data_IF_068530972057
#
_entry.id   IF_068530972057
#
_cell.length_a   1.000
_cell.length_b   1.000
_cell.length_c   1.000
_cell.angle_alpha   90.00
_cell.angle_beta   90.00
_cell.angle_gamma   90.00
#
_symmetry.space_group_name_H-M   'P 1'
#
loop_
_entity.id
_entity.type
_entity.pdbx_description
1 polymer ?
#
# COMPACT_ATOMS: atom_id res chain seq x y z
N UNK A 1 1.63 11.06 -4.14
CA UNK A 1 0.52 11.82 -4.30
C UNK A 1 -0.19 10.80 -5.00
N UNK A 2 -0.16 9.41 -6.28
CA UNK A 2 -0.98 8.93 -6.92
C UNK A 2 -1.94 7.88 -5.72
N UNK A 3 -1.16 7.42 -4.85
CA UNK A 3 -1.31 6.45 -3.76
C UNK A 3 -2.52 6.99 -2.67
N UNK A 4 -2.35 7.78 -2.11
CA UNK A 4 -3.31 8.61 -1.34
C UNK A 4 -4.26 9.15 -2.16
N UNK A 5 -4.16 9.74 -3.47
CA UNK A 5 -5.56 9.94 -3.90
C UNK A 5 -6.49 8.75 -4.32
N UNK A 6 -5.56 7.53 -4.76
CA UNK A 6 -6.88 5.96 -5.25
C UNK A 6 -7.21 6.07 -4.04
N UNK A 7 -6.64 5.62 -2.70
CA UNK A 7 -6.89 5.47 -1.76
C UNK A 7 -7.97 6.64 -1.10
N UNK A 8 -8.34 7.46 -1.42
CA UNK A 8 -9.73 8.56 -0.97
C UNK A 8 -10.37 8.18 -2.13
N UNK A 9 -9.84 7.62 -3.14
CA UNK A 9 -11.19 7.70 -4.54
C UNK A 9 -11.82 6.33 -4.11
N UNK A 10 -11.29 5.35 -3.42
CA UNK A 10 -11.66 4.08 -2.82
C UNK A 10 -12.94 4.18 -1.63
N UNK A 11 -12.34 5.12 -0.76
CA UNK A 11 -13.15 5.18 0.05
C UNK A 11 -14.40 6.05 -0.23
N UNK A 12 -13.80 6.80 -1.66
CA UNK A 12 -15.43 7.78 -1.92
C UNK A 12 -16.61 6.16 -2.38
N UNK A 13 -15.61 5.71 -3.81
CA UNK A 13 -16.48 4.80 -4.50
C UNK A 13 -17.39 3.90 -3.56
N UNK A 14 -16.63 3.46 -2.42
CA UNK A 14 -17.37 2.78 -1.15
C UNK A 14 -18.48 3.10 -0.47
N UNK A 15 -18.17 4.10 -0.32
CA UNK A 15 -19.43 5.49 0.11
C UNK A 15 -20.57 5.64 -0.88
N UNK A 16 -20.20 5.63 -2.41
CA UNK A 16 -21.16 5.67 -2.97
C UNK A 16 -21.79 4.55 -3.67
N UNK A 17 -21.16 3.33 -3.83
CA UNK A 17 -21.95 2.30 -3.81
C UNK A 17 -22.96 2.09 -2.18
N UNK A 18 -22.15 2.27 -0.98
CA UNK A 18 -23.04 2.18 -0.38
C UNK A 18 -24.07 3.47 -0.53
N UNK A 19 -24.18 4.15 -0.78
CA UNK A 19 -25.15 5.21 -1.16
C UNK A 19 -26.01 4.79 -2.38
N UNK A 20 -25.67 4.30 -3.67
CA UNK A 20 -26.17 3.34 -4.86
C UNK A 20 -27.25 2.43 -4.32
N UNK A 21 -26.85 1.61 -3.48
CA UNK A 21 -27.72 0.48 -2.67
C UNK A 21 -28.62 1.51 -1.60
N UNK A 22 -28.62 2.15 -1.30
CA UNK A 22 -29.64 2.77 -0.72
C UNK A 22 -30.67 3.38 -2.08
N UNK A 23 -30.27 3.87 -2.89
CA UNK A 23 -30.82 4.83 -3.72
C UNK A 23 -31.93 3.46 -4.66
N UNK A 24 -30.84 2.80 -5.25
CA UNK A 24 -32.05 1.23 -5.67
C UNK A 24 -32.63 0.53 -4.81
N UNK A 25 -32.89 0.61 -3.20
CA UNK A 25 -33.39 0.34 -2.44
C UNK A 25 -34.76 1.47 -1.99
N UNK A 26 -34.54 2.18 -2.26
CA UNK A 26 -35.33 3.51 -2.19
C UNK A 26 -36.07 3.45 -3.13
N UNK A 27 -35.70 3.13 -4.34
CA UNK A 27 -36.36 3.12 -5.62
C UNK A 27 -37.42 1.94 -6.10
N UNK A 28 -36.86 1.15 -5.42
CA UNK A 28 -37.69 -0.59 -5.58
C UNK A 28 -38.87 -0.13 -4.49
N UNK A 29 -38.85 0.31 -3.79
CA UNK A 29 -39.47 0.97 -2.47
C UNK A 29 -40.88 1.93 -3.34
N UNK A 30 -40.54 2.79 -3.89
CA UNK A 30 -41.28 3.51 -5.14
C UNK A 30 -42.27 2.78 -5.79
N UNK A 31 -42.23 1.85 -6.39
CA UNK A 31 -42.45 1.43 -8.09
C UNK A 31 -43.78 0.60 -7.75
N UNK A 32 -44.89 0.97 -7.19
CA UNK A 32 -46.16 0.58 -7.12
C UNK A 32 -46.47 0.18 -8.49
N UNK A 33 -46.60 -0.79 -8.92
CA UNK A 33 -47.45 -1.42 -10.22
C UNK A 33 -48.49 -1.23 -10.53
N UNK A 34 -49.36 -0.17 -11.27
CA UNK A 34 -50.85 -0.15 -11.98
C UNK A 34 -50.38 -0.89 -13.39
N UNK A 35 -51.15 -2.15 -13.63
CA UNK A 35 -51.85 -2.55 -15.13
C UNK A 35 -50.27 -2.48 -15.62
N UNK A 36 -50.30 -4.14 -16.79
CA UNK A 36 -50.04 -4.40 -17.89
C UNK A 36 -48.47 -5.35 -17.74
N UNK A 37 -48.75 -6.92 -17.85
CA UNK A 37 -47.63 -7.63 -17.92
C UNK A 37 -47.65 -8.25 -19.39
N UNK A 38 -46.36 -8.13 -20.37
CA UNK A 38 -46.39 -9.08 -21.12
C UNK A 38 -44.07 -9.38 -20.45
N UNK A 39 -43.84 -10.25 -20.00
CA UNK A 39 -42.46 -10.65 -20.03
C UNK A 39 -41.29 -9.91 -20.73
N UNK A 40 -40.69 -8.52 -19.51
CA UNK A 40 -39.73 -7.75 -19.39
C UNK A 40 -39.19 -7.88 -18.25
N UNK A 41 -39.84 -8.61 -17.01
CA UNK A 41 -39.17 -8.80 -15.39
C UNK A 41 -37.72 -9.40 -15.14
N UNK A 42 -37.26 -9.73 -16.40
CA UNK A 42 -36.51 -10.57 -16.53
C UNK A 42 -34.82 -9.86 -16.73
N UNK A 43 -34.91 -9.16 -17.43
CA UNK A 43 -33.69 -8.57 -17.99
C UNK A 43 -33.30 -7.26 -17.30
N UNK A 44 -33.66 -6.34 -16.82
CA UNK A 44 -33.55 -5.51 -16.06
C UNK A 44 -33.34 -5.37 -14.38
N UNK A 45 -34.08 -6.63 -14.10
CA UNK A 45 -33.80 -7.23 -12.92
C UNK A 45 -32.42 -8.27 -12.54
N UNK A 46 -32.18 -8.55 -13.93
CA UNK A 46 -31.14 -9.64 -13.85
C UNK A 46 -30.13 -8.73 -13.92
N UNK A 47 -29.93 -7.80 -15.13
CA UNK A 47 -28.79 -6.71 -14.89
C UNK A 47 -28.73 -5.72 -13.66
N UNK A 48 -29.61 -5.35 -12.88
CA UNK A 48 -29.72 -4.79 -11.41
C UNK A 48 -28.64 -5.35 -10.91
N UNK A 49 -29.37 -7.18 -10.45
CA UNK A 49 -28.45 -8.01 -9.26
C UNK A 49 -26.90 -8.44 -10.06
N UNK A 50 -26.62 -8.40 -11.45
CA UNK A 50 -25.49 -8.66 -11.82
C UNK A 50 -24.60 -7.34 -12.20
N UNK A 51 -25.10 -6.23 -12.14
CA UNK A 51 -24.05 -5.12 -12.04
C UNK A 51 -23.35 -5.40 -10.78
N UNK A 52 -23.71 -5.15 -9.26
CA UNK A 52 -23.33 -5.61 -7.81
C UNK A 52 -21.61 -6.50 -7.90
N UNK A 53 -22.48 -7.81 -8.73
CA UNK A 53 -21.63 -9.17 -8.77
C UNK A 53 -20.45 -9.06 -9.18
N UNK A 54 -20.85 -8.45 -10.60
CA UNK A 54 -19.72 -7.98 -11.70
C UNK A 54 -18.74 -6.78 -11.44
N UNK A 55 -18.98 -5.89 -10.55
CA UNK A 55 -18.53 -5.20 -9.84
C UNK A 55 -17.49 -5.66 -8.58
N UNK A 56 -18.25 -6.78 -7.75
CA UNK A 56 -17.16 -7.48 -6.83
C UNK A 56 -16.24 -7.91 -7.68
N UNK A 57 -16.26 -8.56 -8.58
CA UNK A 57 -15.13 -9.62 -9.30
C UNK A 57 -14.71 -8.91 -9.95
N UNK A 58 -14.71 -7.61 -10.82
CA UNK A 58 -14.10 -6.81 -11.70
C UNK A 58 -13.10 -6.23 -10.98
N UNK A 59 -13.44 -5.49 -9.71
CA UNK A 59 -12.77 -4.60 -9.26
C UNK A 59 -11.61 -4.97 -8.54
N UNK A 60 -11.71 -5.76 -7.52
CA UNK A 60 -10.90 -6.53 -6.90
C UNK A 60 -9.57 -6.90 -7.66
N UNK A 61 -9.59 -7.72 -8.88
CA UNK A 61 -9.03 -7.85 -9.94
C UNK A 61 -8.34 -6.72 -10.75
N UNK A 62 -8.89 -5.76 -11.19
CA UNK A 62 -8.19 -4.57 -11.70
C UNK A 62 -7.42 -3.94 -10.82
N UNK A 63 -7.89 -3.89 -9.34
CA UNK A 63 -6.72 -2.91 -8.10
C UNK A 63 -6.05 -4.15 -7.91
N UNK A 64 -5.50 -5.57 -7.94
CA UNK A 64 -5.12 -5.95 -7.67
C UNK A 64 -3.77 -5.96 -9.05
N UNK A 65 -4.50 -5.94 -10.19
CA UNK A 65 -3.04 -5.52 -11.24
C UNK A 65 -2.71 -3.76 -11.15
N UNK A 66 -3.43 -2.69 -10.62
CA UNK A 66 -2.34 -1.32 -10.40
C UNK A 66 -1.71 -2.32 -8.85
N UNK A 67 -2.29 -2.36 -8.03
CA UNK A 67 -0.98 -2.23 -7.02
C UNK A 67 0.21 -3.55 -7.53
N UNK A 68 0.08 -4.71 -8.06
CA UNK A 68 1.46 -5.47 -8.90
C UNK A 68 1.97 -4.34 -9.31
N UNK A 69 1.61 -3.76 -10.41
CA UNK A 69 2.29 -2.61 -11.63
C UNK A 69 2.96 -1.65 -10.77
N UNK A 70 2.39 -1.39 -9.75
CA UNK A 70 3.20 -0.07 -8.19
C UNK A 70 4.33 -1.02 -7.70
N UNK A 71 4.19 -2.04 -7.44
CA UNK A 71 5.30 -3.06 -6.91
C UNK A 71 6.54 -2.98 -7.98
N UNK A 72 5.89 -3.26 -9.10
CA UNK A 72 7.25 -3.84 -10.44
C UNK A 72 8.19 -2.70 -10.72
N UNK A 73 6.92 -1.17 -10.67
CA UNK A 73 7.67 -0.09 -11.36
C UNK A 73 8.23 1.13 -10.17
N UNK A 74 7.81 0.46 -8.90
CA UNK A 74 8.36 0.73 -7.71
C UNK A 74 9.75 0.51 -7.16
N UNK A 75 9.90 -0.70 -7.60
CA UNK A 75 11.11 -1.53 -7.94
C UNK A 75 11.13 -2.20 -5.83
N UNK A 76 9.95 -2.55 -5.70
CA UNK A 76 9.75 -3.24 -4.36
C UNK A 76 9.88 -4.66 -4.16
N UNK A 77 9.72 -5.01 -5.89
CA UNK A 77 9.36 -6.59 -6.39
C UNK A 77 10.95 -7.26 -6.18
N UNK A 78 11.56 -6.32 -6.81
CA UNK A 78 13.48 -6.46 -7.14
C UNK A 78 14.25 -6.20 -5.62
N UNK A 79 13.48 -5.57 -4.79
CA UNK A 79 14.33 -4.94 -3.56
C UNK A 79 14.01 -6.83 -3.09
N UNK A 80 12.86 -7.08 -3.12
CA UNK A 80 12.02 -8.34 -2.07
C UNK A 80 12.61 -9.61 -3.24
N UNK A 81 13.07 -9.50 -3.99
CA UNK A 81 13.62 -11.02 -5.00
C UNK A 81 14.96 -11.08 -4.50
N UNK A 82 15.70 -9.51 -4.03
CA UNK A 82 17.16 -9.76 -3.84
C UNK A 82 17.54 -9.95 -2.10
N UNK A 83 16.29 -9.61 -1.51
CA UNK A 83 16.34 -9.90 -0.08
C UNK A 83 15.19 -10.53 0.56
N UNK A 84 14.99 -12.00 0.29
CA UNK A 84 13.96 -12.76 0.49
C UNK A 84 13.55 -12.40 2.04
N UNK A 85 12.49 -13.20 2.36
CA UNK A 85 11.88 -13.11 3.75
C UNK A 85 12.35 -14.06 4.83
N UNK A 86 12.63 -13.77 5.69
CA UNK A 86 13.23 -14.73 6.23
C UNK A 86 12.52 -14.82 7.64
N UNK A 87 11.66 -15.65 8.76
CA UNK A 87 11.33 -15.78 10.08
C UNK A 87 11.98 -14.79 11.07
N UNK A 88 11.64 -13.83 11.64
CA UNK A 88 11.84 -12.63 12.47
C UNK A 88 11.69 -13.88 13.44
N UNK A 89 13.09 -13.47 14.43
CA UNK A 89 13.33 -14.00 15.86
C UNK A 89 12.50 -13.37 16.87
N UNK A 90 12.60 -11.79 17.06
CA UNK A 90 11.62 -11.51 18.15
C UNK A 90 11.90 -9.91 17.43
N UNK A 91 10.87 -9.51 16.88
CA UNK A 91 10.47 -8.62 16.12
C UNK A 91 10.11 -7.13 17.38
N UNK A 92 10.69 -5.97 16.86
CA UNK A 92 10.03 -4.94 17.36
C UNK A 92 9.47 -4.14 15.94
N UNK A 93 7.72 -4.46 16.24
CA UNK A 93 6.99 -4.16 14.82
C UNK A 93 6.64 -2.72 14.73
N UNK A 94 6.59 -1.88 13.81
CA UNK A 94 5.80 -0.53 13.56
C UNK A 94 4.99 -0.28 12.65
N UNK A 95 3.56 -0.49 12.40
CA UNK A 95 2.50 -0.56 11.53
C UNK A 95 2.32 1.00 11.17
N UNK A 96 1.42 0.81 10.08
CA UNK A 96 1.27 2.41 9.54
C UNK A 96 2.41 3.43 9.43
N UNK A 97 3.79 3.15 8.95
CA UNK A 97 4.33 3.72 8.69
C UNK A 97 4.43 4.37 6.94
N UNK A 98 5.26 5.58 7.06
CA UNK A 98 5.33 5.93 5.61
C UNK A 98 6.85 5.96 5.03
N UNK A 99 6.79 5.63 3.56
CA UNK A 99 7.83 5.52 3.01
C UNK A 99 7.58 5.67 1.64
N UNK A 100 8.75 6.18 0.39
CA UNK A 100 8.58 6.97 -0.61
C UNK A 100 9.78 6.06 -1.45
N UNK A 101 9.50 5.45 -2.58
CA UNK A 101 10.29 4.60 -3.35
C UNK A 101 9.98 5.49 -4.59
N UNK A 102 11.30 4.67 -5.80
CA UNK A 102 11.39 5.53 -7.24
C UNK A 102 10.27 5.80 -7.58
N UNK A 103 10.65 6.91 -8.26
CA UNK A 103 9.42 7.41 -9.15
C UNK A 103 8.20 8.54 -8.46
N UNK A 104 8.88 8.84 -6.87
CA UNK A 104 7.73 9.22 -5.78
C UNK A 104 6.55 8.24 -5.79
N UNK A 105 6.49 6.85 -5.75
CA UNK A 105 5.90 6.07 -5.20
C UNK A 105 5.91 6.05 -3.44
N UNK A 106 4.58 6.91 -2.85
CA UNK A 106 4.35 7.47 -1.60
C UNK A 106 3.54 6.05 -1.04
N UNK A 107 4.01 5.33 -0.65
CA UNK A 107 3.89 4.36 0.55
C UNK A 107 2.79 4.69 1.61
N UNK A 108 2.36 5.55 1.89
CA UNK A 108 2.13 6.25 3.48
C UNK A 108 0.42 5.43 4.05
N UNK A 109 1.19 5.36 4.90
CA UNK A 109 0.24 4.68 6.28
C UNK A 109 0.12 3.01 6.12
N UNK A 110 0.99 2.68 5.12
CA UNK A 110 0.59 1.03 4.88
C UNK A 110 1.65 0.30 4.94
N UNK A 111 3.07 0.91 5.56
CA UNK A 111 4.04 0.17 5.66
C UNK A 111 4.26 -0.11 7.08
N UNK A 112 4.38 -1.87 7.08
CA UNK A 112 4.93 -1.89 8.52
C UNK A 112 6.34 -2.22 8.07
N UNK A 113 7.54 -2.14 9.15
CA UNK A 113 8.45 -1.84 9.59
C UNK A 113 9.09 -2.72 10.96
N UNK A 114 9.52 -3.88 10.67
CA UNK A 114 9.57 -4.41 11.92
C UNK A 114 11.27 -4.66 12.09
N UNK A 115 11.86 -4.79 13.50
CA UNK A 115 13.48 -3.93 13.84
C UNK A 115 13.57 -5.28 14.38
N UNK A 116 14.29 -6.20 13.76
CA UNK A 116 15.47 -7.59 14.32
C UNK A 116 16.65 -7.59 14.90
N UNK A 117 17.11 -8.43 15.28
CA UNK A 117 18.90 -8.23 15.85
C UNK A 117 19.23 -8.07 14.83
N UNK A 118 19.01 -9.39 13.90
CA UNK A 118 20.07 -8.86 12.69
C UNK A 118 19.75 -8.21 10.98
N UNK A 119 18.15 -7.78 11.45
CA UNK A 119 18.36 -6.84 10.29
C UNK A 119 16.54 -5.92 10.46
N UNK A 120 16.39 -5.20 9.30
CA UNK A 120 14.80 -4.79 9.45
C UNK A 120 13.71 -5.60 8.29
N UNK A 121 12.80 -6.18 8.60
CA UNK A 121 11.75 -6.19 8.02
C UNK A 121 10.61 -4.97 7.08
N UNK A 122 10.62 -5.28 6.08
CA UNK A 122 9.82 -4.69 5.85
C UNK A 122 8.43 -5.40 4.93
N UNK A 123 7.35 -4.96 5.10
CA UNK A 123 5.87 -5.31 4.43
C UNK A 123 4.90 -4.53 4.44
N UNK A 124 3.86 -4.33 3.85
CA UNK A 124 2.72 -3.75 3.52
C UNK A 124 1.50 -4.47 4.13
N UNK A 125 0.15 -3.61 4.68
CA UNK A 125 -1.00 -4.05 5.05
C UNK A 125 -1.61 -5.48 3.84
N UNK A 126 -2.20 -6.13 4.48
CA UNK A 126 -2.47 -7.16 3.47
C UNK A 126 -3.46 -6.64 2.54
N UNK A 127 -4.26 -6.13 2.19
CA UNK A 127 -5.14 -5.50 0.81
C UNK A 127 -4.05 -5.08 -0.45
N UNK A 128 -2.55 -4.83 0.26
CA UNK A 128 -1.77 -4.06 -1.00
C UNK A 128 -0.54 -4.65 -1.23
N UNK A 129 -0.45 -6.08 -0.53
CA UNK A 129 0.23 -7.57 -0.92
C UNK A 129 0.11 -8.25 -1.98
N UNK A 130 -0.46 -8.00 -3.01
CA UNK A 130 -0.05 -8.72 -4.26
C UNK A 130 0.88 -7.97 -5.07
N UNK A 131 1.66 -8.52 -4.89
CA UNK A 131 3.11 -7.79 -5.74
C UNK A 131 4.04 -7.46 -4.69
N UNK A 132 3.59 -7.36 -3.83
CA UNK A 132 4.86 -6.74 -2.52
C UNK A 132 4.75 -8.31 -1.72
N UNK A 133 5.86 -8.82 -1.39
CA UNK A 133 6.01 -9.77 -1.22
C UNK A 133 7.07 -9.17 0.04
N UNK A 134 7.26 -9.42 1.04
CA UNK A 134 7.63 -8.96 2.43
C UNK A 134 9.16 -9.20 2.07
N UNK A 135 9.86 -8.22 2.98
CA UNK A 135 11.51 -8.72 2.78
C UNK A 135 12.22 -8.39 3.58
N UNK A 136 13.52 -9.21 3.84
CA UNK A 136 14.02 -8.49 4.97
C UNK A 136 15.96 -8.52 4.96
N UNK A 137 16.45 -7.13 4.99
CA UNK A 137 17.76 -6.55 4.56
C UNK A 137 18.36 -7.03 6.16
N UNK A 138 19.33 -7.45 6.53
CA UNK A 138 20.79 -7.04 7.26
C UNK A 138 21.23 -5.64 7.73
N UNK A 139 21.27 -5.97 8.61
CA UNK A 139 22.25 -4.41 9.09
C UNK A 139 23.23 -3.51 8.56
N UNK A 140 24.37 -4.65 8.30
CA UNK A 140 25.28 -4.38 7.32
C UNK A 140 25.26 -4.34 5.96
N UNK A 141 24.06 -4.54 5.42
CA UNK A 141 23.14 -4.01 4.01
C UNK A 141 22.77 -2.89 3.95
N UNK A 142 22.25 -2.50 4.93
CA UNK A 142 21.90 -0.98 4.79
C UNK A 142 22.60 0.55 5.08
N UNK A 143 22.47 1.86 4.65
CA UNK A 143 23.07 2.39 4.53
C UNK A 143 22.16 3.82 4.93
N UNK A 144 22.05 4.60 5.68
CA UNK A 144 21.10 5.54 6.01
C UNK A 144 21.74 6.86 5.63
N UNK A 145 20.96 7.93 5.20
CA UNK A 145 21.75 9.51 4.99
C UNK A 145 20.20 10.15 5.09
N UNK A 146 20.42 11.26 5.50
CA UNK A 146 19.90 12.11 5.61
C UNK A 146 19.68 13.08 4.47
N UNK A 147 18.35 13.30 3.97
CA UNK A 147 17.84 13.98 2.67
C UNK A 147 16.85 15.03 2.81
N UNK A 148 16.90 16.16 2.56
CA UNK A 148 15.26 16.90 2.57
C UNK A 148 14.82 16.59 0.83
N UNK A 149 13.74 16.28 1.28
CA UNK A 149 12.66 16.14 0.05
C UNK A 149 11.55 16.95 0.26
N UNK A 150 11.72 18.43 -0.55
CA UNK A 150 10.60 19.36 -0.61
C UNK A 150 10.85 19.88 0.74
N UNK A 151 9.85 19.56 1.56
CA UNK A 151 9.40 20.09 2.73
C UNK A 151 9.87 19.39 4.18
N UNK A 152 10.65 18.02 3.35
CA UNK A 152 10.27 17.17 4.94
C UNK A 152 11.71 16.19 4.72
N UNK A 153 12.24 15.95 6.24
CA UNK A 153 13.35 15.19 6.31
C UNK A 153 12.98 13.97 6.04
N UNK A 154 13.76 12.91 5.43
CA UNK A 154 13.68 11.66 5.09
C UNK A 154 14.97 11.38 5.43
N UNK A 155 15.25 10.37 5.39
CA UNK A 155 16.40 8.97 5.49
C UNK A 155 16.03 8.36 3.93
N UNK A 156 17.63 8.44 3.45
CA UNK A 156 17.56 7.78 2.12
C UNK A 156 18.08 6.04 2.37
N UNK A 157 17.53 5.64 2.68
CA UNK A 157 17.73 4.17 2.66
C UNK A 157 18.81 3.27 1.41
N UNK A 158 19.57 3.03 1.55
CA UNK A 158 20.40 1.90 0.46
C UNK A 158 20.78 0.89 0.94
N UNK A 159 20.25 -0.26 -0.48
CA UNK A 159 20.32 -1.57 0.08
C UNK A 159 21.47 -1.65 -0.79
N UNK A 160 22.96 -2.67 -0.16
CA UNK A 160 23.70 -2.94 -0.81
C UNK A 160 23.79 -3.37 -2.43
N UNK A 161 22.70 -4.86 -2.42
CA UNK A 161 22.51 -5.53 -3.34
C UNK A 161 21.25 -4.61 -4.62
N UNK A 162 20.76 -3.59 -3.94
CA UNK A 162 19.86 -2.55 -5.23
C UNK A 162 20.00 -1.31 -4.89
N UNK A 163 21.53 -0.68 -5.06
CA UNK A 163 21.81 0.67 -5.17
C UNK A 163 21.08 1.64 -5.57
N UNK A 164 20.71 1.20 -6.56
CA UNK A 164 20.06 2.26 -7.76
C UNK A 164 18.82 2.29 -7.68
N UNK A 165 17.83 1.43 -6.65
CA UNK A 165 16.49 1.76 -6.08
C UNK A 165 16.31 2.57 -4.83
N UNK A 166 15.79 4.22 -5.34
CA UNK A 166 15.62 4.66 -4.12
C UNK A 166 14.49 4.17 -2.93
N UNK A 167 15.06 4.17 -2.00
CA UNK A 167 14.01 4.08 -1.01
C UNK A 167 14.07 5.11 0.64
N UNK A 168 12.92 5.96 0.75
CA UNK A 168 13.11 7.15 1.82
C UNK A 168 11.97 6.62 2.36
N UNK A 169 12.45 7.00 4.02
CA UNK A 169 12.07 6.53 5.20
C UNK A 169 11.32 8.41 5.75
N UNK A 170 10.33 8.33 6.28
CA UNK A 170 10.21 9.62 7.14
C UNK A 170 11.50 9.75 7.99
N UNK A 171 11.98 10.87 8.25
CA UNK A 171 12.79 10.86 9.77
C UNK A 171 12.31 10.29 10.66
N UNK A 172 11.00 10.99 11.31
CA UNK A 172 10.03 10.38 12.20
C UNK A 172 10.07 8.82 12.43
N UNK A 173 10.07 8.01 11.22
CA UNK A 173 9.77 6.80 11.33
C UNK A 173 11.35 6.07 11.50
N UNK A 174 12.80 6.80 10.86
CA UNK A 174 14.37 6.33 11.15
C UNK A 174 14.25 6.43 12.37
N UNK A 175 13.73 7.60 13.52
CA UNK A 175 14.27 7.68 14.70
C UNK A 175 13.27 6.39 15.31
N UNK A 176 12.26 5.94 15.34
CA UNK A 176 12.07 4.65 15.63
C UNK A 176 13.02 3.46 15.44
N UNK A 177 13.13 3.52 14.69
CA UNK A 177 13.83 2.04 14.08
C UNK A 177 15.65 2.13 14.62
N UNK A 178 16.06 3.10 14.54
CA UNK A 178 17.55 3.91 15.39
C UNK A 178 17.34 3.08 16.63
N UNK A 179 15.81 3.70 17.83
CA UNK A 179 15.70 3.45 19.22
C UNK A 179 15.55 2.32 19.25
N UNK A 180 15.16 1.49 18.33
CA UNK A 180 14.42 0.38 18.33
C UNK A 180 15.72 -0.97 18.27
N UNK A 181 16.97 -0.55 17.34
CA UNK A 181 18.13 -1.18 17.23
C UNK A 181 19.28 -1.30 17.80
N UNK A 182 18.88 -0.65 19.44
CA UNK A 182 19.60 -0.71 20.25
C UNK A 182 21.49 -0.47 19.83
N UNK A 183 21.03 1.02 18.84
CA UNK A 183 22.70 1.00 18.49
C UNK A 183 23.27 0.31 17.39
N UNK A 184 22.16 -0.88 16.18
CA UNK A 184 23.20 -1.88 15.82
C UNK A 184 23.41 -1.13 14.63
N UNK A 185 21.97 0.11 14.38
CA UNK A 185 22.15 1.02 13.15
C UNK A 185 21.93 2.36 13.21
N UNK A 186 22.31 3.29 12.28
CA UNK A 186 22.43 4.82 12.57
C UNK A 186 22.80 4.95 11.23
N UNK A 187 21.47 6.23 11.22
CA UNK A 187 21.42 6.98 9.91
C UNK A 187 22.78 8.04 9.93
N UNK A 188 23.52 8.66 8.71
CA UNK A 188 24.35 9.89 8.85
C UNK A 188 23.94 10.77 8.54
N UNK A 189 23.77 11.95 9.24
CA UNK A 189 23.36 13.31 8.61
C UNK A 189 23.79 13.53 7.42
N UNK A 190 23.84 14.80 6.75
CA UNK A 190 24.14 14.55 5.13
C UNK A 190 25.58 15.82 5.84
N UNK A 191 26.30 15.79 5.60
CA UNK A 191 27.43 16.40 5.73
C UNK A 191 27.00 18.06 4.82
N UNK A 192 27.23 18.91 5.61
CA UNK A 192 26.66 20.47 5.13
C UNK A 192 27.52 21.03 4.03
N UNK A 193 27.76 20.56 2.97
CA UNK A 193 28.32 20.96 1.68
C UNK A 193 27.86 22.36 1.15
#
# INVERSE_FOLDING_TARGET
>A
RIFCLLIREIRAILVSLTLAKSILEFRLVYKRPCAGYPNSMNEDTVIAILIPFVFLIVFPLFWSTIVFMISLLGGWATIAERYPYREPLNPKCFSLQSGILRYMMNYNGVLKICVDDEGLYFSVLFLFRPGHTPFFVPWEEIEGQVRQHFFYKVVDFRFAQTPTIPFYIYKRSADKIVEASNGRWAYKEKAVS
#
